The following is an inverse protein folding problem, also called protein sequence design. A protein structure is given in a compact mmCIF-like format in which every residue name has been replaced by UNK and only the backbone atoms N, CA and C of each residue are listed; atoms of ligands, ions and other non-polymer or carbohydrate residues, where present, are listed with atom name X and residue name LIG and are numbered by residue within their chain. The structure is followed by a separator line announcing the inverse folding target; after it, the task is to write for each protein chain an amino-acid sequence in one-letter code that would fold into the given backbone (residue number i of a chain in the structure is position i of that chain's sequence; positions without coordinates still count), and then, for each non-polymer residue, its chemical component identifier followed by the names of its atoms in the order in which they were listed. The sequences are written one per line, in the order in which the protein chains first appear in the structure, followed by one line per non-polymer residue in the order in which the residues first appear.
data_IF_797383027290
#
_entry.id   IF_797383027290
#
_cell.length_a   1.000
_cell.length_b   1.000
_cell.length_c   1.000
_cell.angle_alpha   90.00
_cell.angle_beta   90.00
_cell.angle_gamma   90.00
#
_symmetry.space_group_name_H-M   'P 1'
#
loop_
_entity.id
_entity.type
_entity.pdbx_description
1 polymer ?
#
# COMPACT_ATOMS: atom_id res chain seq x y z
N UNK A 1 63.25 51.80 36.74
CA UNK A 1 64.55 51.52 35.65
C UNK A 1 64.35 49.98 35.69
N UNK A 2 63.66 50.00 34.43
CA UNK A 2 63.93 48.88 33.11
C UNK A 2 64.59 47.41 33.47
N UNK A 3 63.94 46.23 33.43
CA UNK A 3 65.01 45.33 32.44
C UNK A 3 64.17 43.67 33.27
N UNK A 4 63.21 43.24 32.50
CA UNK A 4 62.71 42.20 31.12
C UNK A 4 62.99 40.75 31.97
N UNK A 5 61.90 39.99 31.18
CA UNK A 5 61.54 38.90 31.48
C UNK A 5 62.79 38.21 30.68
N UNK A 6 63.16 36.82 31.17
CA UNK A 6 63.74 35.64 30.71
C UNK A 6 62.79 34.52 31.48
N UNK A 7 61.53 33.78 30.73
CA UNK A 7 61.42 32.78 31.35
C UNK A 7 62.22 31.69 31.25
N UNK A 8 62.40 30.61 32.14
CA UNK A 8 63.07 29.59 31.40
C UNK A 8 62.07 28.45 32.14
N UNK A 9 61.17 27.67 30.94
CA UNK A 9 60.03 26.86 31.24
C UNK A 9 61.22 25.54 31.55
N UNK A 10 60.88 25.16 33.21
CA UNK A 10 61.32 23.92 33.38
C UNK A 10 60.39 22.75 32.28
N UNK A 11 61.33 22.69 31.34
CA UNK A 11 60.93 20.99 30.39
C UNK A 11 60.99 19.90 31.66
N UNK A 12 59.60 19.28 31.77
CA UNK A 12 59.25 18.19 32.29
C UNK A 12 59.83 17.24 31.58
N UNK A 13 60.67 16.10 31.75
CA UNK A 13 61.01 14.93 30.79
C UNK A 13 59.87 14.36 30.33
N UNK A 14 60.02 14.29 29.27
CA UNK A 14 59.13 13.85 28.46
C UNK A 14 58.39 12.10 28.70
N UNK A 15 57.46 11.50 29.37
CA UNK A 15 57.09 9.91 30.26
C UNK A 15 58.00 9.27 28.70
N UNK A 16 58.15 8.28 28.73
CA UNK A 16 58.81 7.43 28.55
C UNK A 16 57.09 6.98 27.11
N UNK A 17 57.64 7.14 26.10
CA UNK A 17 55.81 6.50 25.66
C UNK A 17 56.19 5.16 25.68
N UNK A 18 55.44 4.51 26.65
CA UNK A 18 54.84 2.96 26.72
C UNK A 18 54.46 2.44 25.29
N UNK A 19 55.48 1.35 24.64
CA UNK A 19 54.87 1.07 23.50
C UNK A 19 53.41 -0.23 23.70
N UNK A 20 53.10 -0.40 24.63
CA UNK A 20 52.47 -1.16 25.44
C UNK A 20 51.06 -1.06 25.20
N UNK A 21 50.62 -1.70 24.26
CA UNK A 21 49.10 -1.86 23.79
C UNK A 21 47.51 -2.87 24.08
N UNK A 22 47.26 -2.38 24.93
CA UNK A 22 46.49 -3.55 25.35
C UNK A 22 45.39 -3.98 24.08
N UNK A 23 44.80 -5.20 23.86
CA UNK A 23 43.66 -5.93 23.36
C UNK A 23 42.59 -4.95 22.87
N UNK A 24 42.11 -4.73 21.71
CA UNK A 24 40.73 -4.09 21.54
C UNK A 24 40.24 -5.05 20.19
N UNK A 25 39.01 -4.82 20.31
CA UNK A 25 37.66 -5.59 19.41
C UNK A 25 37.70 -5.51 18.05
N UNK A 26 38.32 -6.50 17.03
CA UNK A 26 38.21 -5.71 15.91
C UNK A 26 37.32 -6.11 15.09
N UNK A 27 36.98 -7.41 15.49
CA UNK A 27 35.65 -8.53 14.94
C UNK A 27 34.97 -8.93 15.96
N UNK A 28 33.58 -8.64 16.44
CA UNK A 28 32.49 -9.30 17.31
C UNK A 28 31.33 -9.86 16.56
N UNK A 29 31.12 -11.07 16.89
CA UNK A 29 29.68 -11.85 17.00
C UNK A 29 29.08 -12.28 17.76
N UNK A 30 27.70 -11.57 17.40
CA UNK A 30 27.05 -11.67 18.39
C UNK A 30 26.24 -13.17 19.08
N UNK A 31 26.44 -13.21 20.67
CA UNK A 31 26.04 -14.61 20.99
C UNK A 31 25.21 -14.64 20.37
N UNK A 32 24.85 -16.49 20.03
CA UNK A 32 23.16 -17.12 19.77
C UNK A 32 22.53 -16.92 21.20
N UNK A 33 20.98 -16.45 21.54
CA UNK A 33 20.54 -16.63 22.22
C UNK A 33 19.53 -18.14 22.10
N UNK A 34 19.76 -19.04 23.70
CA UNK A 34 19.28 -20.20 23.63
C UNK A 34 17.81 -19.82 23.91
N UNK A 35 16.98 -20.85 22.93
CA UNK A 35 15.71 -20.34 22.90
C UNK A 35 14.67 -21.07 23.98
N UNK A 36 15.11 -21.95 24.84
CA UNK A 36 14.82 -22.26 26.04
C UNK A 36 14.63 -21.15 27.16
N UNK A 37 16.64 -19.98 27.42
CA UNK A 37 16.91 -18.93 27.37
C UNK A 37 15.70 -18.32 27.87
N UNK A 38 15.28 -17.65 25.80
CA UNK A 38 14.89 -16.43 25.55
C UNK A 38 13.01 -16.79 26.10
N UNK A 39 12.52 -17.69 26.75
CA UNK A 39 10.95 -17.74 27.01
C UNK A 39 11.58 -17.57 28.60
N UNK A 40 12.53 -17.72 29.60
CA UNK A 40 12.84 -17.80 30.74
C UNK A 40 13.09 -16.20 31.19
N UNK A 41 13.44 -15.54 30.40
CA UNK A 41 14.05 -13.76 30.33
C UNK A 41 14.75 -13.50 30.92
N UNK A 42 15.97 -14.28 30.96
CA UNK A 42 16.96 -14.18 31.67
C UNK A 42 18.28 -13.04 31.05
N UNK A 43 17.97 -12.33 31.78
CA UNK A 43 18.70 -10.92 30.98
C UNK A 43 20.46 -10.54 32.18
N UNK A 44 21.42 -10.56 31.84
CA UNK A 44 22.81 -10.24 31.98
C UNK A 44 23.76 -10.42 31.57
N UNK A 45 25.20 -10.25 32.40
CA UNK A 45 26.17 -10.49 31.54
C UNK A 45 26.88 -12.10 32.37
N UNK A 46 27.67 -12.32 31.63
CA UNK A 46 28.59 -13.16 31.73
C UNK A 46 30.08 -13.01 31.48
N UNK A 47 30.87 -13.12 32.37
CA UNK A 47 32.43 -12.60 32.08
C UNK A 47 33.29 -13.58 32.31
N UNK A 48 33.64 -13.91 31.41
CA UNK A 48 34.84 -14.82 30.91
C UNK A 48 36.40 -14.20 31.01
N UNK A 49 37.35 -15.29 31.20
CA UNK A 49 38.60 -14.86 30.99
C UNK A 49 39.22 -15.56 29.80
N UNK A 50 39.60 -14.60 28.70
CA UNK A 50 40.20 -15.57 27.20
C UNK A 50 41.23 -15.43 27.38
N UNK A 51 41.80 -16.59 26.32
CA UNK A 51 43.35 -16.32 25.95
C UNK A 51 43.53 -15.97 24.51
N UNK A 52 44.10 -15.14 24.54
CA UNK A 52 44.67 -14.81 23.13
C UNK A 52 46.23 -14.95 22.42
N UNK A 53 46.21 -15.08 21.44
CA UNK A 53 46.98 -16.00 20.47
C UNK A 53 47.94 -14.39 20.05
N UNK A 54 49.11 -14.71 19.59
CA UNK A 54 50.25 -13.21 18.87
C UNK A 54 49.34 -12.58 17.77
N UNK A 55 48.17 -13.23 17.50
CA UNK A 55 47.42 -12.16 16.34
C UNK A 55 46.24 -12.05 16.83
N UNK A 56 45.93 -11.72 17.90
CA UNK A 56 45.23 -11.69 18.17
C UNK A 56 43.20 -12.49 18.30
N UNK A 57 43.61 -13.53 17.98
CA UNK A 57 43.07 -14.54 18.14
C UNK A 57 42.44 -15.89 19.42
N UNK A 58 41.20 -15.71 19.86
CA UNK A 58 40.90 -16.50 20.95
C UNK A 58 40.43 -17.60 20.58
N UNK A 59 42.19 -18.32 21.62
CA UNK A 59 42.50 -19.78 21.76
C UNK A 59 41.53 -20.17 22.68
N UNK A 60 41.49 -19.62 24.03
CA UNK A 60 40.53 -20.68 25.06
C UNK A 60 39.70 -19.47 25.79
N UNK A 61 38.43 -19.88 25.97
CA UNK A 61 37.65 -19.18 26.98
C UNK A 61 37.30 -20.14 28.19
N UNK A 62 37.29 -19.22 29.19
CA UNK A 62 36.63 -19.60 30.80
C UNK A 62 35.62 -18.77 31.57
N UNK A 63 34.53 -19.63 31.58
CA UNK A 63 33.73 -18.48 32.74
C UNK A 63 33.85 -18.12 34.32
N UNK A 64 34.28 -17.21 34.36
CA UNK A 64 34.45 -16.96 35.37
C UNK A 64 32.77 -16.24 36.78
N UNK A 65 32.26 -15.63 35.80
CA UNK A 65 30.78 -15.14 36.47
C UNK A 65 30.05 -15.76 35.12
N UNK A 66 29.03 -16.71 35.59
CA UNK A 66 27.99 -17.05 35.21
C UNK A 66 27.04 -16.84 35.68
N UNK A 67 26.42 -16.50 34.70
CA UNK A 67 24.33 -15.89 34.30
C UNK A 67 23.67 -17.26 34.47
N UNK A 68 24.01 -18.64 33.48
CA UNK A 68 23.39 -19.72 33.67
C UNK A 68 24.03 -20.62 32.38
N UNK A 69 24.11 -22.28 32.78
CA UNK A 69 24.73 -22.60 32.56
C UNK A 69 24.81 -23.12 30.37
N UNK A 70 23.27 -22.68 30.15
CA UNK A 70 23.22 -22.62 28.99
C UNK A 70 23.50 -21.40 28.15
N UNK A 71 23.46 -20.21 28.86
CA UNK A 71 24.36 -19.10 28.01
C UNK A 71 25.38 -19.15 28.31
N UNK A 72 26.52 -19.77 28.92
CA UNK A 72 27.63 -19.74 29.66
C UNK A 72 28.57 -20.34 27.82
N UNK A 73 28.08 -21.33 27.53
CA UNK A 73 28.28 -22.12 26.37
C UNK A 73 28.32 -21.33 25.05
N UNK A 74 26.67 -20.09 24.83
CA UNK A 74 26.68 -19.67 23.47
C UNK A 74 27.62 -18.12 23.92
N UNK A 75 28.17 -17.69 24.98
CA UNK A 75 29.13 -16.63 25.11
C UNK A 75 30.26 -16.91 24.96
N UNK A 76 30.72 -18.58 25.33
CA UNK A 76 32.12 -18.99 24.46
C UNK A 76 32.35 -19.54 23.32
N UNK A 77 31.12 -20.00 22.76
CA UNK A 77 30.63 -20.20 21.68
C UNK A 77 31.19 -18.90 20.70
N UNK A 78 30.38 -17.85 20.97
CA UNK A 78 30.55 -16.14 20.35
C UNK A 78 31.59 -16.06 20.71
N UNK A 79 32.80 -15.96 21.75
CA UNK A 79 34.01 -15.33 22.00
C UNK A 79 35.27 -15.89 21.64
N UNK A 80 35.39 -17.16 21.00
CA UNK A 80 36.01 -17.85 20.05
C UNK A 80 36.10 -17.68 18.79
N UNK A 81 35.05 -16.60 18.30
CA UNK A 81 34.90 -16.24 16.55
C UNK A 81 35.54 -15.14 16.66
N UNK A 82 35.62 -14.11 17.93
CA UNK A 82 36.35 -12.71 17.96
C UNK A 82 37.37 -12.89 17.64
N UNK A 83 37.69 -11.21 17.28
CA UNK A 83 38.97 -11.00 16.70
C UNK A 83 39.19 -9.50 17.45
N UNK A 84 40.79 -9.20 18.17
CA UNK A 84 41.27 -8.85 19.04
C UNK A 84 42.51 -7.70 17.97
N UNK A 85 42.77 -6.84 18.33
CA UNK A 85 44.25 -5.88 18.15
C UNK A 85 45.25 -7.39 18.73
N UNK A 86 46.45 -7.94 18.42
CA UNK A 86 47.68 -8.23 19.46
C UNK A 86 48.23 -7.26 20.52
N UNK A 87 48.17 -7.68 21.94
CA UNK A 87 48.70 -7.60 22.88
C UNK A 87 50.38 -6.43 22.50
N UNK A 88 50.54 -5.62 22.73
CA UNK A 88 51.82 -5.32 22.47
C UNK A 88 52.87 -5.11 23.58
N UNK A 89 53.72 -5.27 24.26
CA UNK A 89 54.28 -5.39 25.40
C UNK A 89 54.95 -4.12 25.58
N UNK A 90 55.38 -3.30 26.65
CA UNK A 90 56.28 -2.32 26.77
C UNK A 90 57.48 -2.17 25.93
N UNK A 91 57.84 -3.19 25.47
CA UNK A 91 59.08 -2.90 24.60
C UNK A 91 58.26 -2.85 23.02
N UNK A 92 57.00 -3.24 22.62
CA UNK A 92 56.40 -3.13 21.30
C UNK A 92 56.38 -4.80 20.88
N UNK A 93 56.89 -5.48 21.84
CA UNK A 93 57.25 -6.65 21.18
C UNK A 93 55.32 -7.86 21.16
N UNK A 94 55.20 -8.04 20.41
CA UNK A 94 53.96 -8.96 20.14
C UNK A 94 53.83 -9.97 20.93
N UNK A 95 52.86 -10.46 22.04
CA UNK A 95 52.75 -11.27 23.16
C UNK A 95 51.25 -11.86 23.38
N UNK A 96 51.11 -13.45 23.63
CA UNK A 96 50.00 -14.20 24.26
C UNK A 96 49.12 -13.12 25.28
N UNK A 97 48.05 -12.81 25.42
CA UNK A 97 47.25 -12.26 26.47
C UNK A 97 46.25 -12.71 27.01
N UNK A 98 46.39 -12.74 28.18
CA UNK A 98 45.28 -13.17 28.89
C UNK A 98 44.23 -11.48 29.80
N UNK A 99 42.43 -11.67 29.32
CA UNK A 99 41.91 -10.52 29.60
C UNK A 99 40.71 -11.14 29.92
N UNK A 100 39.86 -9.93 30.85
CA UNK A 100 38.33 -10.30 31.17
C UNK A 100 37.84 -9.50 29.95
N UNK A 101 36.77 -10.29 29.80
CA UNK A 101 36.18 -10.14 28.65
C UNK A 101 34.18 -10.15 29.09
N UNK A 102 33.57 -9.16 28.72
CA UNK A 102 32.30 -9.52 29.42
C UNK A 102 31.11 -9.05 28.27
N UNK A 103 30.29 -10.64 28.15
CA UNK A 103 29.34 -10.87 27.31
C UNK A 103 28.12 -10.25 27.83
N UNK A 104 27.15 -9.26 27.73
CA UNK A 104 25.63 -8.74 27.82
C UNK A 104 24.77 -9.64 27.05
N UNK A 105 23.78 -10.65 27.65
CA UNK A 105 22.52 -10.58 27.19
C UNK A 105 21.30 -10.30 27.44
N UNK A 106 20.61 -9.49 26.38
CA UNK A 106 19.64 -9.13 26.31
C UNK A 106 18.68 -9.51 25.73
N UNK A 107 17.84 -10.29 25.85
CA UNK A 107 16.58 -9.86 25.56
C UNK A 107 15.62 -9.06 24.69
N UNK A 108 15.92 -9.23 23.58
CA UNK A 108 14.77 -8.12 22.74
C UNK A 108 13.71 -8.09 22.60
N UNK A 109 12.74 -7.92 23.77
CA UNK A 109 11.33 -8.62 23.48
C UNK A 109 11.05 -7.86 22.24
N UNK A 110 10.63 -8.82 21.10
CA UNK A 110 9.98 -8.16 20.02
C UNK A 110 8.32 -7.95 20.62
N UNK A 111 7.59 -6.67 20.76
CA UNK A 111 6.35 -6.31 21.06
C UNK A 111 5.23 -7.03 19.95
N UNK A 112 5.06 -8.46 19.87
CA UNK A 112 4.57 -8.95 19.26
C UNK A 112 2.96 -7.94 18.89
N UNK A 113 2.58 -7.35 19.36
CA UNK A 113 1.24 -6.30 19.04
C UNK A 113 1.99 -4.88 19.10
N UNK A 114 1.78 -4.34 17.80
CA UNK A 114 2.10 -3.31 17.54
C UNK A 114 1.10 -2.41 17.27
N UNK A 115 -0.12 -2.72 17.34
CA UNK A 115 -1.19 -1.49 17.12
C UNK A 115 -2.36 -2.74 18.17
N UNK A 116 -3.17 -1.67 19.01
CA UNK A 116 -4.35 -2.10 19.69
C UNK A 116 -4.90 -0.98 19.99
N UNK A 117 -6.45 -1.21 20.34
CA UNK A 117 -7.42 -0.36 20.40
C UNK A 117 -8.88 -0.91 20.63
N UNK A 118 -9.79 0.15 20.71
CA UNK A 118 -11.08 -0.09 21.17
C UNK A 118 -12.04 0.99 20.17
N UNK A 119 -13.03 0.36 19.47
CA UNK A 119 -14.00 0.86 18.65
C UNK A 119 -15.42 1.06 19.20
N UNK A 120 -16.21 2.16 18.90
CA UNK A 120 -17.24 2.50 19.53
C UNK A 120 -18.01 3.11 19.12
N UNK A 121 -19.64 2.93 19.12
CA UNK A 121 -20.67 4.12 18.47
C UNK A 121 -20.15 5.68 18.93
N UNK A 122 -21.06 6.67 18.35
CA UNK A 122 -21.26 8.04 18.99
C UNK A 122 -21.81 8.40 20.21
N UNK A 123 -22.52 7.46 20.81
CA UNK A 123 -23.03 7.35 22.11
C UNK A 123 -22.18 6.06 23.22
N UNK A 124 -21.08 5.91 22.77
CA UNK A 124 -19.77 5.11 23.52
C UNK A 124 -20.15 3.62 23.76
N UNK A 125 -21.24 3.22 22.73
CA UNK A 125 -21.35 1.52 22.87
C UNK A 125 -20.40 0.96 22.25
N UNK A 126 -19.40 -0.08 22.60
CA UNK A 126 -18.30 -0.93 22.44
C UNK A 126 -18.75 -1.42 20.85
N UNK A 127 -18.61 -1.43 19.94
CA UNK A 127 -18.89 -2.34 18.45
C UNK A 127 -17.81 -3.22 18.34
N UNK A 128 -18.83 -4.32 18.36
CA UNK A 128 -17.67 -6.07 18.08
C UNK A 128 -17.99 -6.27 16.15
N UNK A 129 -17.29 -6.77 15.66
CA UNK A 129 -17.42 -6.88 14.32
C UNK A 129 -17.13 -5.87 13.75
N UNK A 130 -16.25 -4.74 13.99
CA UNK A 130 -15.59 -3.99 13.08
C UNK A 130 -14.28 -4.72 12.16
N UNK A 131 -14.72 -4.37 11.04
CA UNK A 131 -13.01 -4.78 10.28
C UNK A 131 -12.52 -3.62 10.16
N UNK A 132 -11.14 -3.91 10.37
CA UNK A 132 -9.94 -2.84 10.26
C UNK A 132 -9.21 -3.02 9.33
N UNK A 133 -8.80 -2.53 8.29
CA UNK A 133 -7.76 -2.86 7.24
C UNK A 133 -6.71 -1.25 7.26
N UNK A 134 -5.86 -2.00 7.56
CA UNK A 134 -4.14 -1.01 7.46
C UNK A 134 -3.41 -1.42 6.12
N UNK A 135 -3.38 -0.25 5.30
CA UNK A 135 -2.70 -0.31 4.28
C UNK A 135 -1.46 0.47 4.31
N UNK A 136 -0.01 0.21 3.54
CA UNK A 136 1.11 0.97 3.39
C UNK A 136 1.72 0.57 1.78
N UNK A 137 0.93 0.93 1.27
CA UNK A 137 2.05 0.81 -0.56
C UNK A 137 1.46 -0.34 -1.06
N UNK A 138 1.85 -1.77 -1.16
CA UNK A 138 0.55 -2.90 -1.71
C UNK A 138 1.07 -3.54 -0.98
N UNK A 139 1.37 -3.53 1.06
CA UNK A 139 0.98 -4.29 2.32
C UNK A 139 -0.07 -3.66 2.27
N UNK A 140 -0.72 -4.59 2.78
CA UNK A 140 -2.21 -4.93 3.79
C UNK A 140 -2.26 -5.61 5.07
N UNK A 141 -3.20 -5.59 5.93
CA UNK A 141 -2.98 -6.18 7.17
C UNK A 141 -4.59 -5.80 7.75
N UNK A 142 -5.34 -7.02 8.11
CA UNK A 142 -6.86 -6.77 8.23
C UNK A 142 -7.24 -7.36 10.20
N UNK A 143 -7.70 -6.61 11.09
CA UNK A 143 -8.20 -7.89 12.07
C UNK A 143 -9.50 -6.89 12.48
N UNK A 144 -10.28 -7.98 13.07
CA UNK A 144 -11.75 -7.69 13.50
C UNK A 144 -11.63 -7.27 14.95
N UNK A 145 -12.37 -6.24 15.62
CA UNK A 145 -12.75 -6.11 17.18
C UNK A 145 -13.75 -6.81 17.45
N UNK A 146 -13.05 -8.01 18.98
CA UNK A 146 -14.10 -8.69 19.43
C UNK A 146 -15.69 -7.86 20.55
N UNK A 147 -16.22 -9.03 21.19
CA UNK A 147 -17.56 -8.85 21.75
C UNK A 147 -17.28 -7.03 22.16
N UNK A 148 -15.94 -6.97 22.81
CA UNK A 148 -15.97 -5.51 23.98
C UNK A 148 -15.71 -4.45 22.68
N UNK A 149 -15.90 -4.39 21.76
CA UNK A 149 -15.10 -3.73 20.69
C UNK A 149 -13.67 -3.65 20.95
N UNK A 150 -12.91 -4.16 21.35
CA UNK A 150 -11.47 -4.29 21.94
C UNK A 150 -10.65 -5.12 20.18
N UNK A 151 -9.45 -4.49 19.96
CA UNK A 151 -9.26 -5.37 19.01
C UNK A 151 -7.19 -5.24 19.07
N UNK A 152 -6.54 -6.49 18.81
CA UNK A 152 -5.27 -6.15 19.10
C UNK A 152 -4.67 -6.48 17.67
N UNK A 153 -3.60 -6.41 17.04
CA UNK A 153 -2.90 -6.41 15.45
C UNK A 153 -1.22 -6.50 16.24
N UNK A 154 -1.00 -7.73 15.41
CA UNK A 154 0.73 -8.07 15.85
C UNK A 154 1.27 -7.91 14.51
N UNK A 155 2.37 -8.05 14.73
CA UNK A 155 3.69 -7.47 13.96
C UNK A 155 3.01 -7.03 12.60
N UNK A 156 2.43 -5.78 12.62
CA UNK A 156 2.58 -4.32 11.97
C UNK A 156 4.23 -4.08 11.50
N UNK A 157 4.54 -3.98 10.50
CA UNK A 157 6.10 -2.92 10.80
C UNK A 157 5.85 -1.76 10.69
N UNK A 158 6.76 -0.82 11.26
CA UNK A 158 6.99 0.70 11.37
C UNK A 158 6.91 1.04 10.59
N UNK A 159 6.08 2.51 10.59
CA UNK A 159 6.07 3.16 9.44
C UNK A 159 4.33 3.79 9.31
N UNK A 160 4.06 4.56 8.76
CA UNK A 160 2.92 5.25 8.34
C UNK A 160 1.92 4.33 7.93
N UNK A 161 0.59 4.07 7.97
CA UNK A 161 -0.15 3.78 7.73
C UNK A 161 -1.49 3.98 7.28
N UNK A 162 -2.47 3.43 6.68
CA UNK A 162 -3.66 4.15 6.26
C UNK A 162 -4.66 3.13 6.99
N UNK A 163 -4.92 3.62 7.81
CA UNK A 163 -6.70 3.04 8.29
C UNK A 163 -7.90 3.32 8.04
N UNK A 164 -8.50 1.86 7.48
CA UNK A 164 -9.95 2.32 7.50
C UNK A 164 -10.72 1.34 8.08
N UNK A 165 -11.47 1.68 8.65
CA UNK A 165 -12.10 1.37 10.05
C UNK A 165 -13.99 0.93 9.23
N UNK A 166 -14.59 0.07 8.85
CA UNK A 166 -15.55 -0.52 8.63
C UNK A 166 -16.61 -1.51 9.33
N UNK A 167 -17.83 -0.85 9.30
CA UNK A 167 -18.77 -1.83 9.97
C UNK A 167 -20.49 -1.42 9.40
N UNK A 168 -21.04 -2.04 9.04
CA UNK A 168 -22.33 -2.09 8.47
C UNK A 168 -23.36 -1.11 9.68
N UNK A 169 -24.10 -0.27 8.80
CA UNK A 169 -25.09 0.01 9.53
C UNK A 169 -24.30 1.49 10.32
N UNK A 170 -22.75 1.79 9.84
CA UNK A 170 -21.88 2.51 10.19
C UNK A 170 -21.06 3.89 9.13
N UNK A 171 -21.03 4.69 9.36
CA UNK A 171 -19.98 5.68 8.27
C UNK A 171 -18.47 4.88 8.19
N UNK A 172 -18.14 4.87 6.96
CA UNK A 172 -16.32 4.26 6.97
C UNK A 172 -15.63 5.69 7.51
N UNK A 173 -14.65 5.14 8.68
CA UNK A 173 -13.62 6.12 9.51
C UNK A 173 -12.22 5.70 8.75
N UNK A 174 -11.88 6.61 8.00
CA UNK A 174 -10.22 6.68 7.39
C UNK A 174 -9.43 7.62 8.33
N UNK A 175 -8.21 6.72 8.36
CA UNK A 175 -7.26 7.69 9.58
C UNK A 175 -5.90 7.46 9.47
N UNK A 176 -4.83 8.36 9.01
CA UNK A 176 -3.21 7.71 9.02
C UNK A 176 -3.19 7.23 10.31
N UNK A 177 -2.52 6.43 10.44
CA UNK A 177 -1.67 5.61 11.82
C UNK A 177 -0.50 5.47 11.52
N UNK A 178 0.61 6.01 12.66
CA UNK A 178 2.23 5.65 12.77
C UNK A 178 2.94 4.78 14.00
N UNK A 179 2.98 3.71 13.62
CA UNK A 179 3.74 2.69 14.21
C UNK A 179 4.99 2.78 14.41
N UNK A 180 5.49 2.80 15.31
CA UNK A 180 6.70 3.35 15.80
C UNK A 180 7.14 1.59 16.21
N UNK A 181 8.40 1.59 16.32
CA UNK A 181 9.35 0.26 16.54
C UNK A 181 9.20 0.14 17.98
N UNK A 182 9.12 -0.89 18.49
CA UNK A 182 9.06 -1.33 19.84
C UNK A 182 8.16 -0.37 20.87
N UNK A 183 7.09 0.25 20.28
CA UNK A 183 6.17 0.71 21.07
C UNK A 183 4.46 0.01 21.10
N UNK A 184 3.34 -0.02 21.53
CA UNK A 184 2.07 -0.44 20.74
C UNK A 184 1.38 0.90 20.69
N UNK A 185 1.11 1.05 19.87
CA UNK A 185 -0.13 2.26 19.04
C UNK A 185 -1.44 1.83 19.65
N UNK A 186 -2.10 2.68 20.44
CA UNK A 186 -3.24 2.65 21.23
C UNK A 186 -4.24 3.44 20.44
N UNK A 187 -5.22 2.60 19.38
CA UNK A 187 -6.23 3.64 19.21
C UNK A 187 -7.45 3.81 19.38
N UNK A 188 -8.25 4.61 19.89
CA UNK A 188 -9.93 4.89 20.48
C UNK A 188 -10.52 5.35 19.22
N UNK A 189 -11.40 4.50 18.44
CA UNK A 189 -12.11 4.77 17.52
C UNK A 189 -13.59 5.05 17.64
N UNK A 190 -14.28 5.75 17.09
CA UNK A 190 -15.70 6.30 17.24
C UNK A 190 -16.16 6.14 15.76
N UNK A 191 -17.02 5.40 15.67
CA UNK A 191 -17.94 5.62 14.46
C UNK A 191 -19.58 5.74 14.55
N UNK A 192 -19.65 6.78 13.68
CA UNK A 192 -20.87 7.64 13.41
C UNK A 192 -22.12 6.14 12.49
N UNK A 193 -23.26 6.79 13.64
CA UNK A 193 -24.47 5.54 12.71
C UNK A 193 -24.50 6.59 11.05
N UNK A 194 -24.85 5.13 10.38
CA UNK A 194 -25.20 5.54 8.65
C UNK A 194 -26.42 6.98 8.94
N UNK A 195 -26.89 7.75 9.14
CA UNK A 195 -28.10 8.78 9.16
C UNK A 195 -28.65 8.66 7.77
N UNK A 196 -29.58 7.53 7.54
CA UNK A 196 -30.85 7.13 6.55
C UNK A 196 -31.56 8.19 6.87
N UNK A 197 -31.88 9.72 6.47
CA UNK A 197 -32.96 10.35 6.52
C UNK A 197 -34.03 9.74 6.19
N UNK A 198 -34.94 9.49 7.42
CA UNK A 198 -36.14 9.04 7.45
C UNK A 198 -37.14 10.30 6.56
N UNK A 199 -37.50 10.52 5.34
CA UNK A 199 -38.24 11.01 4.49
C UNK A 199 -39.62 10.21 4.63
N UNK A 200 -40.46 10.77 5.33
CA UNK A 200 -41.91 9.78 6.01
C UNK A 200 -42.38 10.48 4.57
N UNK A 201 -42.50 9.68 2.97
CA UNK A 201 -43.51 8.88 2.29
C UNK A 201 -44.02 7.36 2.19
N UNK A 202 -44.91 7.16 2.50
CA UNK A 202 -45.75 5.57 2.47
C UNK A 202 -44.94 5.36 0.97
N UNK A 203 -44.92 3.96 1.21
CA UNK A 203 -44.56 2.75 0.15
C UNK A 203 -44.94 3.19 -1.22
N UNK A 204 -43.74 3.22 -1.43
CA UNK A 204 -42.87 1.98 -2.64
C UNK A 204 -41.84 1.72 -2.38
N UNK A 205 -41.60 0.66 -2.46
CA UNK A 205 -39.74 0.05 -2.32
C UNK A 205 -39.03 0.11 -3.30
N UNK A 206 -38.35 1.03 -3.41
CA UNK A 206 -36.88 0.36 -4.48
C UNK A 206 -36.24 -0.22 -3.68
N UNK A 207 -36.28 -1.73 -4.34
CA UNK A 207 -34.92 -2.32 -4.18
C UNK A 207 -33.67 -2.57 -4.81
N UNK A 208 -32.80 -1.57 -4.61
CA UNK A 208 -31.60 -0.99 -5.13
C UNK A 208 -30.76 -2.72 -4.94
N UNK A 209 -30.87 -3.44 -6.39
CA UNK A 209 -29.80 -4.52 -6.04
C UNK A 209 -28.78 -3.46 -6.79
N UNK A 210 -27.66 -3.44 -5.87
CA UNK A 210 -26.49 -3.38 -6.31
C UNK A 210 -25.91 -4.16 -6.76
N UNK A 211 -26.04 -4.42 -8.17
CA UNK A 211 -24.79 -5.08 -8.95
C UNK A 211 -23.82 -5.27 -8.84
N UNK A 212 -22.53 -5.81 -8.24
CA UNK A 212 -21.33 -6.25 -7.95
C UNK A 212 -21.24 -5.81 -9.39
N UNK A 213 -20.24 -5.09 -10.34
CA UNK A 213 -20.17 -5.28 -11.46
C UNK A 213 -19.19 -6.30 -11.76
N UNK A 214 -19.17 -6.71 -12.12
CA UNK A 214 -19.06 -8.40 -12.54
C UNK A 214 -17.75 -8.23 -13.67
N UNK A 215 -17.05 -7.91 -13.76
CA UNK A 215 -16.24 -8.02 -14.71
C UNK A 215 -15.70 -6.25 -15.33
N UNK A 216 -15.04 -5.71 -15.21
CA UNK A 216 -14.51 -4.96 -16.20
C UNK A 216 -13.94 -5.39 -17.63
N UNK A 217 -14.60 -4.90 -18.45
CA UNK A 217 -14.84 -6.26 -19.85
C UNK A 217 -13.08 -5.44 -20.42
N UNK A 218 -12.59 -6.49 -20.22
CA UNK A 218 -10.89 -6.28 -20.25
C UNK A 218 -10.69 -5.93 -21.84
N UNK A 219 -11.66 -5.86 -22.75
CA UNK A 219 -11.56 -5.20 -24.20
C UNK A 219 -12.45 -3.56 -24.41
N UNK A 220 -12.96 -3.27 -23.63
CA UNK A 220 -13.72 -2.07 -23.51
C UNK A 220 -12.57 -0.59 -23.69
N UNK A 221 -13.38 -0.15 -24.66
CA UNK A 221 -12.32 1.36 -24.77
C UNK A 221 -13.69 2.39 -25.29
N UNK A 222 -13.57 3.31 -24.10
CA UNK A 222 -13.79 4.49 -23.63
C UNK A 222 -13.67 5.97 -24.34
N UNK A 223 -14.62 6.37 -25.15
CA UNK A 223 -14.15 7.68 -25.90
C UNK A 223 -15.07 8.86 -24.94
N UNK A 224 -15.07 9.39 -24.22
CA UNK A 224 -15.62 10.58 -23.59
C UNK A 224 -16.29 11.26 -24.60
N UNK A 225 -17.68 12.07 -24.24
CA UNK A 225 -17.57 13.50 -25.04
C UNK A 225 -17.65 14.36 -25.53
N UNK A 226 -16.39 14.97 -24.51
CA UNK A 226 -15.08 15.90 -25.04
C UNK A 226 -14.35 14.95 -26.33
N UNK A 227 -14.13 13.99 -25.89
CA UNK A 227 -12.77 13.61 -26.89
C UNK A 227 -13.63 13.63 -28.30
N UNK A 228 -14.89 13.01 -28.43
CA UNK A 228 -15.66 12.89 -29.07
C UNK A 228 -15.82 14.64 -30.11
N UNK A 229 -16.25 15.74 -29.42
CA UNK A 229 -16.43 16.89 -29.97
C UNK A 229 -14.86 17.49 -30.81
N UNK A 230 -13.68 16.63 -30.31
CA UNK A 230 -12.11 17.12 -31.22
C UNK A 230 -11.77 16.25 -32.54
N UNK A 231 -12.78 15.05 -32.45
CA UNK A 231 -12.34 13.66 -33.18
C UNK A 231 -12.92 14.47 -34.54
N UNK A 232 -11.87 14.51 -35.43
CA UNK A 232 -12.15 14.71 -36.98
C UNK A 232 -12.86 13.50 -37.62
N UNK A 233 -13.62 13.92 -38.98
CA UNK A 233 -14.41 13.30 -39.44
C UNK A 233 -15.51 12.45 -38.69
N UNK A 234 -16.01 12.69 -37.42
CA UNK A 234 -17.12 12.72 -36.65
C UNK A 234 -18.47 13.41 -37.05
N UNK A 235 -18.27 14.73 -37.72
CA UNK A 235 -19.09 15.58 -37.79
C UNK A 235 -19.82 16.28 -36.30
N UNK A 236 -19.21 15.92 -34.91
CA UNK A 236 -19.75 15.59 -33.55
C UNK A 236 -20.05 14.56 -33.33
N UNK A 237 -20.51 13.82 -34.32
CA UNK A 237 -21.40 12.47 -33.48
C UNK A 237 -20.21 11.52 -33.09
N UNK A 238 -21.49 11.31 -31.65
CA UNK A 238 -20.31 10.46 -30.75
C UNK A 238 -20.56 9.05 -31.04
N UNK A 239 -20.94 8.24 -31.88
CA UNK A 239 -21.04 7.08 -31.84
C UNK A 239 -20.30 6.90 -33.81
N UNK A 240 -20.16 7.67 -34.63
CA UNK A 240 -19.51 8.07 -35.41
C UNK A 240 -18.00 8.30 -35.30
N UNK A 241 -17.59 8.97 -34.38
CA UNK A 241 -16.19 8.60 -33.44
C UNK A 241 -15.50 7.55 -33.15
N UNK A 242 -16.37 6.34 -33.47
CA UNK A 242 -16.24 5.09 -32.84
C UNK A 242 -15.68 4.22 -34.42
N UNK A 243 -15.89 5.06 -35.64
CA UNK A 243 -15.42 4.92 -36.89
C UNK A 243 -13.89 4.52 -36.80
N UNK A 244 -13.43 5.52 -36.05
CA UNK A 244 -11.87 5.88 -35.68
C UNK A 244 -11.15 4.89 -35.00
N UNK A 245 -11.67 4.24 -34.49
CA UNK A 245 -11.19 2.91 -33.58
C UNK A 245 -10.41 1.58 -34.40
N UNK A 246 -9.27 1.33 -33.66
CA UNK A 246 -8.95 -0.33 -34.31
C UNK A 246 -10.23 -1.19 -34.72
N UNK A 247 -9.57 -1.92 -35.80
CA UNK A 247 -11.18 -3.17 -35.41
C UNK A 247 -12.25 -2.65 -36.15
N UNK A 248 -12.12 -1.39 -36.94
CA UNK A 248 -14.04 -0.90 -37.25
C UNK A 248 -13.50 -0.41 -38.52
N UNK A 249 -14.07 -0.97 -39.76
CA UNK A 249 -14.52 -0.55 -40.91
C UNK A 249 -16.28 0.28 -41.23
N UNK A 250 -15.98 0.89 -42.12
CA UNK A 250 -16.89 1.94 -43.00
C UNK A 250 -18.14 0.95 -43.66
N UNK A 251 -19.43 0.68 -43.08
CA UNK A 251 -20.04 0.35 -43.95
C UNK A 251 -20.52 1.07 -45.01
N UNK A 252 -20.71 0.92 -46.72
CA UNK A 252 -21.34 1.48 -47.42
C UNK A 252 -22.35 2.55 -47.54
N UNK A 253 -22.40 3.88 -48.13
CA UNK A 253 -23.01 4.52 -48.15
C UNK A 253 -24.80 3.96 -48.19
N UNK A 254 -25.22 4.57 -47.26
CA UNK A 254 -27.27 4.02 -46.62
C UNK A 254 -26.85 3.21 -45.89
N UNK A 255 -26.29 2.24 -45.64
CA UNK A 255 -26.36 1.31 -44.32
C UNK A 255 -26.19 1.65 -43.36
N UNK A 256 -25.29 2.63 -42.58
CA UNK A 256 -25.17 3.65 -41.79
C UNK A 256 -24.62 2.79 -40.70
N UNK A 257 -24.80 1.36 -40.20
CA UNK A 257 -23.84 0.80 -39.85
C UNK A 257 -22.89 0.59 -39.61
N UNK A 258 -21.87 -0.04 -38.56
CA UNK A 258 -20.83 -0.18 -37.84
C UNK A 258 -20.17 -1.42 -38.70
N UNK A 259 -19.25 -1.84 -39.04
CA UNK A 259 -18.46 -3.09 -39.55
C UNK A 259 -17.14 -3.46 -38.02
N UNK A 260 -17.77 -4.23 -37.19
CA UNK A 260 -16.86 -4.50 -36.29
C UNK A 260 -16.09 -6.01 -36.73
N UNK A 261 -14.84 -5.95 -36.03
CA UNK A 261 -14.31 -7.32 -36.81
C UNK A 261 -14.33 -7.69 -37.98
N UNK A 262 -14.59 -7.33 -38.96
CA UNK A 262 -15.51 -8.07 -39.86
C UNK A 262 -17.18 -8.53 -40.17
N UNK A 263 -17.71 -8.38 -38.98
CA UNK A 263 -18.98 -9.05 -38.86
C UNK A 263 -20.06 -8.38 -40.11
N UNK A 264 -20.92 -8.68 -40.45
CA UNK A 264 -22.03 -7.80 -41.41
C UNK A 264 -22.59 -6.98 -40.23
N UNK A 265 -22.80 -5.84 -41.46
CA UNK A 265 -23.10 -4.47 -40.26
C UNK A 265 -24.43 -4.96 -39.33
N UNK A 266 -25.19 -5.71 -40.08
CA UNK A 266 -26.48 -6.23 -38.95
C UNK A 266 -25.83 -7.27 -37.96
N UNK A 267 -24.87 -7.51 -37.63
CA UNK A 267 -24.40 -8.00 -36.46
C UNK A 267 -24.01 -7.49 -35.61
N UNK A 268 -23.30 -5.45 -36.02
CA UNK A 268 -22.76 -4.86 -35.23
C UNK A 268 -24.48 -4.21 -34.02
N UNK A 269 -24.29 -4.27 -32.99
CA UNK A 269 -25.30 -4.32 -31.92
C UNK A 269 -24.76 -3.02 -30.96
N UNK A 270 -26.21 -2.15 -31.20
CA UNK A 270 -26.15 -0.64 -30.15
C UNK A 270 -26.69 -1.05 -29.31
N UNK A 271 -26.12 -0.06 -28.00
CA UNK A 271 -26.93 -0.18 -26.81
C UNK A 271 -26.93 1.61 -26.09
N UNK A 272 -27.99 2.06 -25.68
CA UNK A 272 -28.20 2.96 -24.73
C UNK A 272 -28.13 3.02 -23.16
N UNK A 273 -27.60 2.93 -22.32
CA UNK A 273 -27.46 2.61 -21.16
C UNK A 273 -28.10 0.99 -21.21
N UNK A 274 -27.49 0.22 -21.27
CA UNK A 274 -27.45 -1.23 -21.46
C UNK A 274 -28.84 -1.51 -22.35
N UNK A 275 -29.37 -0.87 -22.62
CA UNK A 275 -30.88 -1.08 -23.62
C UNK A 275 -30.52 -1.29 -25.10
N UNK A 276 -30.66 -2.51 -25.42
CA UNK A 276 -30.86 -2.11 -27.10
C UNK A 276 -31.47 -1.47 -27.82
N UNK A 277 -30.55 -1.28 -28.81
CA UNK A 277 -31.14 0.24 -29.47
C UNK A 277 -30.79 -0.67 -31.15
N UNK A 278 -32.33 -0.84 -32.03
CA UNK A 278 -31.95 -2.00 -33.36
C UNK A 278 -31.48 -0.75 -34.57
N UNK A 279 -32.12 -0.10 -34.76
CA UNK A 279 -31.03 1.75 -35.76
C UNK A 279 -30.90 2.65 -34.65
N UNK A 280 -29.96 2.39 -34.53
CA UNK A 280 -29.18 3.64 -34.13
C UNK A 280 -28.55 4.93 -34.65
N UNK A 281 -28.79 5.18 -35.85
CA UNK A 281 -28.57 5.87 -37.17
C UNK A 281 -30.07 6.43 -37.68
N UNK A 282 -29.73 8.02 -38.04
CA UNK A 282 -30.72 7.89 -38.87
C UNK A 282 -30.18 8.64 -40.11
N UNK A 283 -31.31 8.69 -41.10
CA UNK A 283 -31.00 8.97 -42.67
C UNK A 283 -29.99 8.02 -43.49
N UNK A 284 -30.20 7.28 -43.19
CA UNK A 284 -29.27 6.06 -43.74
C UNK A 284 -27.74 5.53 -43.09
N UNK A 285 -27.59 6.36 -42.20
CA UNK A 285 -26.39 6.12 -41.43
C UNK A 285 -25.25 7.44 -41.05
N UNK A 286 -26.30 8.51 -41.76
CA UNK A 286 -25.46 9.91 -41.92
C UNK A 286 -25.15 10.67 -39.87
N UNK A 287 -25.93 10.41 -39.30
CA UNK A 287 -26.17 10.96 -37.94
C UNK A 287 -27.09 9.79 -37.16
N UNK A 288 -26.12 10.05 -35.98
CA UNK A 288 -26.98 9.11 -34.69
C UNK A 288 -28.37 10.08 -34.13
N UNK A 289 -29.76 9.41 -33.87
CA UNK A 289 -30.86 9.57 -33.40
C UNK A 289 -30.85 9.93 -32.02
N UNK A 290 -29.31 9.70 -31.54
CA UNK A 290 -29.18 10.41 -30.32
C UNK A 290 -28.21 12.07 -30.10
N UNK A 291 -29.33 12.69 -29.39
CA UNK A 291 -28.68 13.78 -28.80
C UNK A 291 -26.94 13.75 -28.46
N UNK A 292 -25.36 14.74 -28.89
CA UNK A 292 -24.65 14.69 -27.69
C UNK A 292 -24.50 14.69 -27.11
N UNK A 293 -25.51 16.12 -26.61
CA UNK A 293 -25.71 16.76 -25.31
C UNK A 293 -25.95 15.86 -24.48
N UNK A 294 -26.87 15.04 -24.12
CA UNK A 294 -27.07 13.88 -22.83
C UNK A 294 -25.89 12.58 -23.13
N UNK A 295 -25.07 12.39 -23.80
CA UNK A 295 -23.84 11.90 -23.60
C UNK A 295 -22.91 11.88 -22.60
N UNK A 296 -22.58 10.94 -22.22
CA UNK A 296 -21.61 11.38 -21.52
C UNK A 296 -20.14 10.42 -21.80
N UNK A 297 -20.59 9.49 -22.53
CA UNK A 297 -19.18 8.76 -23.09
C UNK A 297 -20.16 7.41 -23.93
N UNK A 298 -18.92 7.00 -24.87
CA UNK A 298 -19.14 6.03 -25.54
C UNK A 298 -18.14 4.81 -25.54
N UNK A 299 -18.78 3.79 -24.98
CA UNK A 299 -18.10 2.07 -24.66
C UNK A 299 -18.12 1.68 -25.89
N UNK A 300 -16.60 1.13 -26.60
CA UNK A 300 -16.70 0.15 -27.99
C UNK A 300 -16.22 -1.41 -27.14
N UNK A 301 -16.75 -2.36 -27.41
CA UNK A 301 -16.31 -3.79 -26.93
C UNK A 301 -16.48 -4.47 -27.85
N UNK A 302 -15.15 -4.65 -28.89
CA UNK A 302 -14.96 -5.55 -29.91
C UNK A 302 -15.28 -6.98 -29.44
N UNK A 303 -15.42 -6.99 -28.55
CA UNK A 303 -15.53 -8.82 -28.31
C UNK A 303 -15.35 -9.29 -27.09
N UNK A 304 -15.48 -10.22 -26.21
CA UNK A 304 -15.07 -10.77 -24.58
C UNK A 304 -16.36 -10.44 -23.71
N UNK A 305 -17.16 -9.76 -24.00
CA UNK A 305 -18.12 -9.01 -23.73
C UNK A 305 -19.24 -9.72 -22.43
N UNK A 306 -19.29 -9.36 -21.68
CA UNK A 306 -20.12 -9.64 -20.40
C UNK A 306 -21.84 -10.79 -21.07
N UNK A 307 -22.08 -11.88 -20.63
CA UNK A 307 -23.37 -12.33 -20.69
C UNK A 307 -24.72 -11.33 -21.12
N UNK A 308 -24.57 -10.21 -20.45
CA UNK A 308 -25.74 -9.30 -20.46
C UNK A 308 -25.83 -8.57 -21.63
N UNK A 309 -24.88 -9.16 -22.54
CA UNK A 309 -25.07 -8.43 -23.82
C UNK A 309 -25.07 -9.70 -24.64
N UNK A 310 -26.18 -10.81 -24.52
CA UNK A 310 -26.93 -11.91 -25.20
C UNK A 310 -27.21 -11.77 -26.52
N UNK A 311 -27.28 -12.25 -27.76
CA UNK A 311 -27.85 -12.33 -28.74
C UNK A 311 -27.34 -11.57 -29.82
N UNK A 312 -26.08 -11.68 -29.75
CA UNK A 312 -25.40 -11.12 -30.94
C UNK A 312 -24.28 -11.66 -31.10
N UNK A 313 -23.27 -11.92 -32.33
CA UNK A 313 -22.24 -12.05 -33.15
C UNK A 313 -20.99 -11.33 -33.45
N UNK A 314 -21.72 -10.07 -33.14
CA UNK A 314 -20.46 -9.14 -33.23
C UNK A 314 -19.90 -8.36 -32.34
N UNK A 315 -19.27 -7.08 -33.00
CA UNK A 315 -19.04 -6.28 -31.55
C UNK A 315 -20.18 -5.64 -31.40
N UNK A 316 -19.92 -4.17 -29.96
CA UNK A 316 -21.25 -4.04 -29.66
C UNK A 316 -20.78 -2.22 -29.28
N UNK A 317 -21.84 -1.09 -28.96
CA UNK A 317 -21.20 -0.30 -29.10
C UNK A 317 -22.24 0.65 -28.14
N UNK A 318 -21.92 0.77 -26.83
CA UNK A 318 -22.82 1.41 -25.37
C UNK A 318 -22.82 2.67 -25.45
N UNK A 319 -23.99 3.70 -25.61
CA UNK A 319 -23.56 4.83 -25.46
C UNK A 319 -24.19 5.45 -23.94
N UNK A 320 -23.45 5.75 -22.97
CA UNK A 320 -24.02 5.60 -21.52
C UNK A 320 -24.49 7.47 -21.58
N UNK A 321 -25.33 7.49 -21.28
CA UNK A 321 -26.04 9.18 -20.52
C UNK A 321 -25.43 9.21 -19.04
N UNK A 322 -25.75 11.27 -19.59
CA UNK A 322 -25.29 11.72 -18.49
C UNK A 322 -26.45 11.49 -17.17
N UNK A 323 -25.84 10.95 -16.23
CA UNK A 323 -26.63 10.37 -14.69
C UNK A 323 -27.49 11.12 -13.90
N UNK A 324 -26.92 12.69 -14.12
CA UNK A 324 -27.76 13.68 -13.71
C UNK A 324 -28.46 14.49 -14.96
N UNK A 325 -29.49 15.24 -14.75
CA UNK A 325 -29.94 16.75 -15.14
C UNK A 325 -28.76 17.70 -14.80
N UNK A 326 -28.79 18.62 -15.42
CA UNK A 326 -27.80 19.81 -15.12
C UNK A 326 -28.88 20.47 -14.12
N UNK A 327 -28.17 21.21 -13.09
CA UNK A 327 -28.18 21.51 -12.13
C UNK A 327 -28.91 23.12 -12.34
N UNK A 328 -28.68 23.30 -13.40
CA UNK A 328 -28.77 25.06 -13.87
C UNK A 328 -29.77 24.59 -15.75
N UNK A 329 -30.63 25.11 -15.76
CA UNK A 329 -31.57 24.94 -17.12
C UNK A 329 -30.89 25.30 -18.28
N UNK A 330 -29.63 24.24 -19.00
CA UNK A 330 -28.98 24.69 -19.99
C UNK A 330 -30.28 24.38 -21.27
N UNK A 331 -30.28 25.39 -21.88
CA UNK A 331 -30.50 25.01 -23.65
C UNK A 331 -30.24 25.31 -24.89
N UNK A 332 -29.64 24.50 -25.45
CA UNK A 332 -28.73 24.10 -27.07
C UNK A 332 -29.19 24.30 -27.70
N UNK A 333 -29.02 25.30 -28.88
CA UNK A 333 -29.65 26.02 -29.99
C UNK A 333 -28.86 25.60 -30.98
N UNK A 334 -29.23 24.15 -31.33
CA UNK A 334 -28.18 24.00 -32.84
C UNK A 334 -28.28 23.79 -34.23
N UNK A 335 -27.95 24.99 -35.26
CA UNK A 335 -28.81 24.66 -36.48
C UNK A 335 -27.47 24.40 -37.57
N UNK A 336 -27.34 22.92 -37.65
CA UNK A 336 -27.09 22.80 -39.14
C UNK A 336 -27.50 22.46 -40.32
N UNK A 337 -26.97 23.32 -41.48
CA UNK A 337 -28.00 23.21 -42.72
C UNK A 337 -27.26 22.18 -43.68
N UNK A 338 -26.36 20.94 -42.77
CA UNK A 338 -26.42 19.94 -43.49
C UNK A 338 -27.20 18.70 -43.13
N UNK A 339 -27.57 18.98 -41.30
CA UNK A 339 -28.40 17.71 -40.78
C UNK A 339 -29.78 18.13 -41.03
N UNK A 340 -30.46 19.75 -41.23
CA UNK A 340 -31.73 19.54 -41.97
C UNK A 340 -32.27 19.16 -42.86
N UNK A 341 -32.78 18.07 -43.08
CA UNK A 341 -33.62 17.73 -43.91
C UNK A 341 -34.89 18.54 -44.35
N UNK A 342 -35.10 19.03 -45.31
CA UNK A 342 -36.60 19.53 -45.12
C UNK A 342 -37.73 18.90 -45.87
N UNK A 343 -38.78 18.28 -45.85
CA UNK A 343 -39.62 17.13 -45.80
C UNK A 343 -40.43 18.25 -46.48
#
# INVERSE_FOLDING_TARGET
MQLLLFSYLFAQEPAESSLERAPTVLERVEPMYPSVIEEEGIQGDVLLEIELDDQGRVLAANVLESLHPDIDQAAIDAVLQFRFTPYLDANGIVQPAKLQYRISFSVKKSIQESVQGTVRSGDGIPLAEVILLFSQGEEFRTVESGPQGKFSLSDIPSGEWNLLVQKDGFDTLQKNVSVTEDQITILDLVLAPLQVEESNTSADFEIIIEERAVNSELTERFISSEEIFFLPGSNGDVVKAVQNLPGIARAPLGVGQLIIRGTAPEDSTYYIDGGNIPDVFHFGGLTTVVSNEIIEEVAFLPGNYSVRYGRQLGGLVDIRTRPSLPEETKGVISVDIYQSAFY
#
